data_IF_793651700708
#
_entry.id   IF_793651700708
#
_cell.length_a   1.000
_cell.length_b   1.000
_cell.length_c   1.000
_cell.angle_alpha   90.00
_cell.angle_beta   90.00
_cell.angle_gamma   90.00
#
_symmetry.space_group_name_H-M   'P 1'
#
loop_
_entity.id
_entity.type
_entity.pdbx_description
1 polymer ?
#
# COMPACT_ATOMS: atom_id res chain seq x y z
N UNK A 1 25.16 -40.28 -57.20
CA UNK A 1 24.26 -39.54 -56.93
C UNK A 1 24.78 -39.92 -55.42
N UNK A 2 24.97 -39.61 -54.62
CA UNK A 2 24.50 -39.97 -53.02
C UNK A 2 24.28 -39.05 -52.39
N UNK A 3 23.40 -38.76 -51.85
CA UNK A 3 22.49 -37.53 -50.59
C UNK A 3 21.47 -38.03 -49.76
N UNK A 4 21.78 -38.81 -48.64
CA UNK A 4 21.07 -38.75 -47.56
C UNK A 4 21.69 -39.22 -46.69
N UNK A 5 21.98 -37.76 -45.80
CA UNK A 5 22.92 -37.69 -44.53
C UNK A 5 22.35 -36.50 -43.73
N UNK A 6 21.64 -36.01 -44.14
CA UNK A 6 21.21 -34.59 -43.81
C UNK A 6 20.21 -34.21 -42.80
N UNK A 7 18.96 -35.54 -42.22
CA UNK A 7 17.78 -35.69 -41.51
C UNK A 7 18.23 -36.16 -40.42
N UNK A 8 19.09 -36.28 -39.69
CA UNK A 8 19.01 -36.74 -38.12
C UNK A 8 19.33 -35.77 -37.38
N UNK A 9 20.36 -34.10 -37.73
CA UNK A 9 20.79 -33.30 -36.73
C UNK A 9 19.62 -32.24 -36.13
N UNK A 10 18.61 -32.48 -37.34
CA UNK A 10 17.54 -31.33 -37.07
C UNK A 10 16.65 -31.71 -35.42
N UNK A 11 16.35 -32.67 -35.15
CA UNK A 11 15.88 -33.63 -34.28
C UNK A 11 16.48 -33.12 -32.77
N UNK A 12 17.59 -33.36 -32.84
CA UNK A 12 18.45 -33.20 -31.04
C UNK A 12 18.53 -31.92 -30.89
N UNK A 13 18.06 -30.43 -31.83
CA UNK A 13 18.30 -29.40 -31.47
C UNK A 13 16.93 -28.92 -30.61
N UNK A 14 15.95 -29.24 -31.31
CA UNK A 14 14.20 -29.27 -30.51
C UNK A 14 14.39 -29.46 -28.99
N UNK A 15 14.86 -30.79 -28.82
CA UNK A 15 14.40 -31.30 -27.61
C UNK A 15 15.54 -30.74 -26.20
N UNK A 16 16.59 -29.70 -26.70
CA UNK A 16 17.34 -29.29 -25.48
C UNK A 16 17.04 -27.59 -25.37
N UNK A 17 15.80 -27.27 -26.21
CA UNK A 17 15.23 -25.90 -26.03
C UNK A 17 14.07 -26.39 -25.32
N UNK A 18 13.72 -27.51 -24.83
CA UNK A 18 12.26 -28.02 -24.09
C UNK A 18 12.65 -27.85 -22.54
N UNK A 19 13.84 -28.06 -22.21
CA UNK A 19 14.40 -28.14 -20.87
C UNK A 19 14.81 -27.14 -20.12
N UNK A 20 14.51 -25.88 -20.49
CA UNK A 20 15.01 -24.73 -20.17
C UNK A 20 13.85 -23.48 -19.55
N UNK A 21 12.64 -23.78 -19.55
CA UNK A 21 11.64 -23.35 -19.23
C UNK A 21 10.84 -23.67 -18.13
N UNK A 22 12.15 -24.92 -17.15
CA UNK A 22 11.63 -25.36 -16.16
C UNK A 22 12.17 -24.37 -14.66
N UNK A 23 10.63 -23.79 -14.85
CA UNK A 23 10.32 -23.55 -13.27
C UNK A 23 11.36 -22.96 -12.28
N UNK A 24 12.15 -22.09 -12.77
CA UNK A 24 12.22 -21.26 -11.11
C UNK A 24 11.36 -20.94 -10.71
N UNK A 25 9.84 -21.89 -9.92
CA UNK A 25 9.35 -21.71 -8.64
C UNK A 25 9.94 -21.14 -7.73
N UNK A 26 10.36 -19.99 -7.82
CA UNK A 26 11.04 -19.50 -6.82
C UNK A 26 9.69 -18.85 -6.10
N UNK A 27 9.84 -19.54 -4.40
CA UNK A 27 8.89 -18.99 -3.82
C UNK A 27 8.35 -17.12 -3.63
N UNK A 28 8.23 -16.93 -4.86
CA UNK A 28 8.16 -15.59 -4.93
C UNK A 28 6.75 -15.21 -4.11
N UNK A 29 7.24 -14.34 -2.90
CA UNK A 29 6.70 -13.56 -2.31
C UNK A 29 5.47 -12.66 -3.26
N UNK A 30 4.32 -13.15 -3.27
CA UNK A 30 3.69 -12.45 -4.18
C UNK A 30 3.59 -11.31 -3.91
N UNK A 31 3.56 -10.35 -5.24
CA UNK A 31 3.08 -8.83 -4.74
C UNK A 31 2.25 -7.82 -5.96
N UNK A 32 1.49 -7.32 -4.94
CA UNK A 32 0.52 -6.03 -5.57
C UNK A 32 0.80 -5.38 -5.76
N UNK A 33 1.14 -4.65 -7.24
CA UNK A 33 1.08 -3.03 -7.40
C UNK A 33 0.15 -2.38 -8.05
N UNK A 34 0.27 -1.20 -7.35
CA UNK A 34 -1.07 -0.39 -8.13
C UNK A 34 -0.53 1.20 -8.34
N UNK A 35 -0.80 1.70 -9.41
CA UNK A 35 -0.96 2.87 -9.83
C UNK A 35 -1.70 3.42 -9.46
N UNK A 36 -1.82 4.83 -8.58
CA UNK A 36 -3.04 5.76 -8.40
C UNK A 36 -3.34 7.01 -9.73
N UNK A 37 -4.35 7.34 -9.81
CA UNK A 37 -4.16 8.62 -10.51
C UNK A 37 -3.80 10.06 -9.79
N UNK A 38 -3.05 10.75 -9.91
CA UNK A 38 -2.80 11.73 -9.55
C UNK A 38 -3.62 12.86 -9.13
N UNK A 39 -3.73 13.54 -8.35
CA UNK A 39 -4.74 14.87 -7.93
C UNK A 39 -6.41 14.36 -8.01
N UNK A 40 -6.66 13.54 -7.22
CA UNK A 40 -8.00 13.18 -6.87
C UNK A 40 -8.21 13.04 -5.37
N UNK A 41 -7.76 13.15 -4.63
CA UNK A 41 -8.04 14.02 -3.46
C UNK A 41 -9.42 14.59 -3.37
N UNK A 42 -10.45 13.80 -2.54
CA UNK A 42 -11.32 14.57 -2.09
C UNK A 42 -11.29 15.31 -0.85
N UNK A 43 -11.84 16.61 -0.76
CA UNK A 43 -11.90 17.96 -0.09
C UNK A 43 -12.89 17.97 0.73
N UNK A 44 -13.26 17.87 1.72
CA UNK A 44 -14.52 17.88 3.02
C UNK A 44 -14.24 19.14 3.75
N UNK A 45 -15.56 20.21 3.62
CA UNK A 45 -15.67 21.33 4.59
C UNK A 45 -16.29 21.03 5.79
N UNK A 46 -15.71 20.99 6.98
CA UNK A 46 -16.66 21.03 8.33
C UNK A 46 -17.44 21.62 8.42
N UNK A 47 -18.69 21.45 8.48
CA UNK A 47 -20.19 22.05 8.58
C UNK A 47 -20.90 22.39 6.92
N UNK A 48 -19.87 22.13 6.13
CA UNK A 48 -20.60 22.11 4.82
C UNK A 48 -20.85 20.31 3.67
N UNK A 49 -21.71 20.04 4.40
CA UNK A 49 -21.91 18.48 3.65
C UNK A 49 -22.66 18.83 2.28
N UNK A 50 -21.41 18.14 1.39
CA UNK A 50 -21.82 18.20 0.08
C UNK A 50 -20.79 19.17 -0.48
N UNK A 51 -20.09 19.93 0.05
CA UNK A 51 -18.94 20.84 -0.66
C UNK A 51 -17.54 19.74 -0.56
N UNK A 52 -17.97 18.86 -1.72
CA UNK A 52 -16.26 18.10 -2.19
C UNK A 52 -15.87 18.18 -3.34
N UNK A 53 -15.12 19.05 -3.28
CA UNK A 53 -13.90 19.25 -4.26
C UNK A 53 -12.40 18.54 -4.23
N UNK A 54 -12.08 18.74 -5.66
CA UNK A 54 -10.75 18.11 -5.83
C UNK A 54 -9.76 19.50 -5.94
N UNK A 55 -8.33 19.71 -4.79
CA UNK A 55 -7.40 20.29 -5.17
C UNK A 55 -6.14 20.30 -5.59
N UNK A 56 -6.13 20.61 -6.31
CA UNK A 56 -4.39 20.34 -7.14
C UNK A 56 -3.17 20.70 -6.60
N UNK A 57 -3.78 21.76 -5.74
CA UNK A 57 -2.15 22.83 -5.18
C UNK A 57 -2.26 22.97 -4.02
N UNK A 58 -2.80 22.19 -3.53
CA UNK A 58 -2.84 21.68 -1.70
C UNK A 58 -1.59 21.06 -1.52
N UNK A 59 -0.92 20.86 -0.99
CA UNK A 59 0.33 19.53 -0.16
C UNK A 59 -0.70 18.35 0.55
N UNK A 60 -1.48 17.65 -0.40
CA UNK A 60 -2.55 16.72 0.24
C UNK A 60 -2.38 15.36 0.10
N UNK A 61 -2.29 14.24 0.91
CA UNK A 61 -1.91 13.23 0.50
C UNK A 61 -2.68 12.40 -0.50
N UNK A 62 -1.94 12.59 -1.64
CA UNK A 62 -2.31 12.19 -2.85
C UNK A 62 -1.43 11.35 -3.44
N UNK A 63 -1.93 9.91 -3.14
CA UNK A 63 -1.08 8.90 -3.03
C UNK A 63 -0.66 8.56 -5.15
N UNK A 64 0.14 7.91 -5.03
CA UNK A 64 0.96 7.67 -6.73
C UNK A 64 1.01 6.56 -6.79
N UNK A 65 1.06 5.41 -5.91
CA UNK A 65 1.98 3.89 -6.03
C UNK A 65 1.35 3.28 -4.51
N UNK A 66 1.20 2.22 -4.92
CA UNK A 66 0.76 1.28 -4.02
C UNK A 66 1.63 -0.27 -4.40
N UNK A 67 2.64 -0.67 -3.30
CA UNK A 67 3.10 -1.80 -3.53
C UNK A 67 3.14 -2.92 -2.18
N UNK A 68 2.37 -4.12 -2.23
CA UNK A 68 2.17 -4.85 -1.09
C UNK A 68 3.11 -5.82 -1.41
N UNK A 69 3.66 -6.38 -0.83
CA UNK A 69 4.79 -8.06 -1.00
C UNK A 69 4.13 -8.81 0.69
N UNK A 70 3.85 -9.84 0.39
CA UNK A 70 3.58 -10.93 1.59
C UNK A 70 4.42 -12.14 1.34
N UNK A 71 5.58 -12.19 2.05
CA UNK A 71 6.14 -13.12 2.30
C UNK A 71 5.95 -14.27 3.58
N UNK A 72 6.62 -15.33 3.84
CA UNK A 72 6.58 -16.18 5.23
C UNK A 72 6.64 -15.64 6.39
N UNK A 73 7.29 -14.18 6.05
CA UNK A 73 8.00 -13.37 7.46
C UNK A 73 7.17 -11.70 7.77
N UNK A 74 6.50 -11.26 6.80
CA UNK A 74 5.87 -9.95 6.57
C UNK A 74 5.46 -10.22 5.79
N UNK A 75 4.29 -8.95 5.99
CA UNK A 75 3.12 -7.93 4.90
C UNK A 75 4.20 -6.98 4.70
N UNK A 76 4.78 -6.63 3.72
CA UNK A 76 5.43 -5.04 3.26
C UNK A 76 4.45 -4.22 2.63
N UNK A 77 4.33 -3.18 2.99
CA UNK A 77 2.97 -2.17 2.36
C UNK A 77 3.47 -0.73 2.31
N UNK A 78 4.10 -0.65 1.20
CA UNK A 78 5.02 0.68 0.57
C UNK A 78 3.86 1.34 -0.43
N UNK A 79 4.02 2.69 -0.09
CA UNK A 79 3.35 4.28 -0.84
C UNK A 79 3.86 5.01 -0.85
N UNK A 80 3.54 5.58 -2.17
CA UNK A 80 4.22 7.17 -2.92
C UNK A 80 3.35 8.02 -2.56
N UNK A 81 3.46 8.71 -2.48
CA UNK A 81 1.94 10.11 -2.13
C UNK A 81 2.90 11.39 -1.96
N UNK A 82 1.97 12.24 -2.50
CA UNK A 82 2.94 13.46 -2.77
C UNK A 82 2.93 14.32 -1.32
N UNK A 83 2.25 14.34 -0.24
CA UNK A 83 2.50 14.59 1.64
C UNK A 83 1.87 13.69 2.26
N UNK A 84 2.39 14.02 3.70
CA UNK A 84 2.15 13.08 4.52
C UNK A 84 2.76 14.01 5.90
N UNK A 85 3.34 14.89 5.70
CA UNK A 85 4.11 15.67 6.73
C UNK A 85 2.95 16.54 7.49
N UNK A 86 2.34 17.00 6.78
CA UNK A 86 1.23 18.42 7.94
C UNK A 86 1.30 18.10 9.01
N UNK A 87 0.66 18.31 10.05
CA UNK A 87 -0.01 18.23 11.03
C UNK A 87 -1.27 17.94 10.84
N UNK A 88 -1.56 16.85 12.20
CA UNK A 88 -3.44 16.10 11.31
C UNK A 88 -3.15 15.43 10.07
N UNK A 89 -2.32 15.09 9.86
CA UNK A 89 -1.79 13.86 8.50
C UNK A 89 -1.80 12.31 8.95
N UNK A 90 -2.67 11.78 8.92
CA UNK A 90 -2.95 10.34 9.01
C UNK A 90 -2.89 9.32 7.68
N UNK A 91 -1.62 8.19 7.47
CA UNK A 91 -1.78 6.88 6.44
C UNK A 91 -1.99 5.61 7.57
N UNK A 92 -3.28 5.06 7.06
CA UNK A 92 -3.48 4.16 7.32
C UNK A 92 -3.40 3.11 6.22
N UNK A 93 -3.14 1.58 6.35
CA UNK A 93 -3.26 0.69 5.69
C UNK A 93 -3.70 -0.53 6.71
N UNK A 94 -5.16 -0.99 5.67
CA UNK A 94 -6.43 -1.63 6.40
C UNK A 94 -5.56 -3.38 5.58
N UNK A 95 -5.47 -3.94 6.72
CA UNK A 95 -4.99 -5.45 6.06
C UNK A 95 -6.30 -6.51 6.60
N UNK A 96 -6.37 -6.98 5.65
CA UNK A 96 -7.38 -8.69 5.53
C UNK A 96 -7.11 -9.70 5.50
N UNK A 97 -6.75 -10.65 6.57
CA UNK A 97 -6.26 -11.87 6.40
C UNK A 97 -7.15 -13.21 6.03
N UNK A 98 -6.48 -14.31 5.54
CA UNK A 98 -7.48 -15.02 5.08
C UNK A 98 -8.09 -15.78 6.05
N UNK A 99 -8.18 -15.44 7.32
CA UNK A 99 -8.94 -15.90 8.70
C UNK A 99 -10.43 -15.05 8.96
N UNK A 100 -10.46 -13.61 7.49
CA UNK A 100 -11.28 -12.66 7.86
C UNK A 100 -10.88 -11.69 9.33
N UNK A 101 -9.57 -11.66 10.03
CA UNK A 101 -9.32 -10.88 10.54
C UNK A 101 -9.34 -9.39 9.78
N UNK A 102 -9.26 -8.80 10.50
CA UNK A 102 -9.34 -6.81 9.80
C UNK A 102 -8.29 -6.63 10.89
N UNK A 103 -6.74 -6.17 10.27
CA UNK A 103 -5.76 -5.26 11.00
C UNK A 103 -5.40 -3.91 10.64
N UNK A 104 -5.52 -2.61 11.07
CA UNK A 104 -4.98 -1.47 10.75
C UNK A 104 -3.80 -1.33 11.41
N UNK A 105 -2.85 -0.82 10.25
CA UNK A 105 -1.55 -0.21 10.85
C UNK A 105 -1.79 1.46 10.33
N UNK A 106 -1.51 2.17 11.43
CA UNK A 106 -1.39 3.72 11.07
C UNK A 106 -0.49 4.40 11.10
N UNK A 107 -0.27 5.36 10.44
CA UNK A 107 1.10 6.33 10.60
C UNK A 107 0.30 7.55 10.54
N UNK A 108 0.59 8.20 11.81
CA UNK A 108 0.31 9.53 11.90
C UNK A 108 1.21 10.68 12.66
N UNK A 109 1.23 12.03 12.02
CA UNK A 109 1.51 13.20 13.14
C UNK A 109 0.55 14.47 14.00
N UNK A 110 0.79 13.82 15.00
CA UNK A 110 -0.29 14.87 16.11
C UNK A 110 0.73 15.87 16.76
N UNK A 111 0.43 16.78 16.91
CA UNK A 111 0.45 18.52 16.99
C UNK A 111 0.87 18.46 18.78
N UNK A 112 0.49 17.14 19.56
CA UNK A 112 0.89 17.19 20.99
C UNK A 112 2.63 17.02 21.37
N UNK A 113 2.66 18.71 21.72
CA UNK A 113 3.98 19.40 21.74
C UNK A 113 5.26 19.60 20.27
N UNK A 114 5.96 20.46 21.00
CA UNK A 114 7.80 20.75 20.18
C UNK A 114 7.80 19.69 19.44
N UNK A 115 7.74 18.88 19.74
CA UNK A 115 7.96 17.48 19.01
C UNK A 115 6.81 16.46 18.12
N UNK A 116 6.88 16.45 16.97
CA UNK A 116 5.95 15.47 16.22
C UNK A 116 6.02 14.16 16.98
N UNK A 117 4.65 14.17 17.34
CA UNK A 117 4.90 12.51 17.64
C UNK A 117 3.80 11.80 16.57
N UNK A 118 5.11 10.82 16.08
CA UNK A 118 4.52 9.47 15.03
C UNK A 118 3.66 8.90 15.65
N UNK A 119 2.86 8.39 16.06
CA UNK A 119 1.79 7.09 16.29
C UNK A 119 2.01 6.24 15.24
N UNK A 120 2.48 4.88 15.76
CA UNK A 120 2.58 3.60 15.15
C UNK A 120 1.44 2.69 15.78
N UNK A 121 0.60 2.03 15.84
CA UNK A 121 -0.40 1.35 15.84
C UNK A 121 -0.74 0.35 14.85
N UNK A 122 -1.30 -0.81 16.17
CA UNK A 122 -1.61 -2.25 15.00
C UNK A 122 -3.10 -1.91 15.77
N UNK A 123 -4.37 -2.55 15.37
CA UNK A 123 -5.55 -2.23 15.63
C UNK A 123 -6.28 -3.51 14.98
N UNK A 124 -6.61 -4.23 16.26
CA UNK A 124 -7.28 -5.92 15.19
C UNK A 124 -8.89 -5.92 16.18
N UNK A 125 -9.65 -5.56 14.79
CA UNK A 125 -11.26 -5.41 15.45
C UNK A 125 -11.45 -4.26 16.64
N UNK A 126 -10.92 -3.45 16.12
CA UNK A 126 -11.06 -2.22 17.34
C UNK A 126 -9.92 -1.82 18.43
N UNK A 127 -9.43 -2.71 18.37
CA UNK A 127 -8.47 -3.31 19.87
C UNK A 127 -7.18 -2.78 19.39
N UNK A 128 -6.18 -1.96 20.22
CA UNK A 128 -5.10 -1.88 20.04
C UNK A 128 -4.09 -2.99 20.64
N UNK A 129 -3.45 -3.58 20.04
CA UNK A 129 -2.65 -4.45 20.06
C UNK A 129 -1.06 -3.97 20.02
N UNK A 130 0.07 -4.66 20.83
CA UNK A 130 1.30 -4.82 20.43
C UNK A 130 2.00 -5.24 19.16
N UNK A 131 2.62 -5.25 18.54
CA UNK A 131 3.39 -6.37 18.28
C UNK A 131 5.23 -6.18 18.09
N UNK A 132 5.72 -6.70 17.85
CA UNK A 132 7.01 -7.17 18.25
C UNK A 132 8.05 -6.95 16.98
N UNK A 133 8.47 -6.17 16.43
CA UNK A 133 8.85 -6.64 14.67
C UNK A 133 7.69 -5.00 13.59
N UNK A 134 6.51 -4.54 14.32
CA UNK A 134 6.23 -3.53 13.61
C UNK A 134 6.95 -2.73 13.68
N UNK A 135 7.51 -2.27 12.45
CA UNK A 135 8.04 -0.88 11.85
C UNK A 135 7.06 -0.39 10.82
N UNK A 136 7.44 1.40 11.37
CA UNK A 136 6.63 2.08 10.14
C UNK A 136 7.48 3.25 10.10
N UNK A 137 8.12 2.93 8.79
CA UNK A 137 9.14 4.06 8.38
C UNK A 137 8.79 5.15 7.30
N UNK A 138 9.42 6.11 7.45
CA UNK A 138 8.96 7.22 5.92
C UNK A 138 10.18 6.85 4.88
N UNK A 139 9.45 6.96 3.60
CA UNK A 139 10.98 6.40 2.75
C UNK A 139 11.84 8.11 2.48
N UNK A 140 13.28 7.75 2.48
CA UNK A 140 13.98 9.18 2.46
C UNK A 140 12.97 10.11 1.22
N UNK A 141 13.09 11.57 2.42
CA UNK A 141 11.75 12.33 0.52
C UNK A 141 13.12 12.61 -0.31
N UNK A 142 12.63 12.18 -1.11
CA UNK A 142 13.19 12.77 -2.45
C UNK A 142 12.74 14.19 -2.82
N UNK A 143 13.16 15.30 -3.79
CA UNK A 143 12.61 16.19 -4.50
C UNK A 143 10.95 16.47 -4.77
N UNK A 144 10.48 14.83 -5.17
CA UNK A 144 9.24 14.88 -5.95
C UNK A 144 8.71 13.44 -5.06
N UNK A 145 8.94 12.51 -4.07
CA UNK A 145 8.32 11.69 -4.10
C UNK A 145 8.41 11.63 -2.20
N UNK A 146 7.69 11.25 -1.62
CA UNK A 146 7.56 10.92 -0.09
C UNK A 146 6.70 9.98 0.02
N UNK A 147 6.88 9.10 0.67
CA UNK A 147 6.13 7.73 1.07
C UNK A 147 6.33 7.08 2.48
N UNK A 148 5.20 6.11 2.84
CA UNK A 148 5.39 5.20 3.91
C UNK A 148 5.67 3.72 3.78
N UNK A 149 6.52 3.17 4.12
CA UNK A 149 6.38 1.75 4.39
C UNK A 149 6.46 0.99 5.71
N UNK A 150 4.93 0.61 5.45
CA UNK A 150 5.01 -0.53 7.04
C UNK A 150 5.16 -1.95 6.45
N UNK A 151 6.38 -2.20 6.98
CA UNK A 151 6.79 -3.54 7.58
C UNK A 151 6.01 -4.36 8.92
N UNK A 152 4.93 -5.43 8.47
CA UNK A 152 3.91 -5.62 9.57
C UNK A 152 4.95 -7.47 9.76
N UNK A 153 5.05 -7.71 10.76
CA UNK A 153 5.70 -9.65 10.75
C UNK A 153 3.99 -10.10 10.48
N UNK A 154 3.92 -11.29 9.89
CA UNK A 154 3.14 -12.40 9.71
C UNK A 154 2.59 -12.82 11.19
N UNK A 155 2.79 -13.09 11.82
CA UNK A 155 3.31 -13.46 13.13
C UNK A 155 2.30 -13.08 14.14
N UNK A 156 1.82 -11.23 13.54
CA UNK A 156 1.16 -10.87 14.51
C UNK A 156 0.08 -9.99 13.86
N UNK A 157 -0.55 -10.80 12.33
CA UNK A 157 -1.50 -11.12 11.86
C UNK A 157 -1.75 -12.68 11.54
N UNK A 158 -1.85 -13.18 12.60
CA UNK A 158 -2.41 -14.51 13.23
C UNK A 158 -1.69 -15.82 11.46
N UNK A 159 -0.33 -15.16 11.30
CA UNK A 159 0.37 -16.19 10.32
C UNK A 159 -0.70 -16.65 8.61
N UNK A 160 -1.44 -15.60 8.69
CA UNK A 160 -2.15 -15.85 7.66
C UNK A 160 -0.89 -16.49 5.82
N UNK A 161 -2.24 -17.05 5.23
CA UNK A 161 -1.55 -17.44 3.72
C UNK A 161 -2.14 -16.85 2.80
N UNK A 162 -3.35 -15.84 2.98
CA UNK A 162 -3.03 -14.86 1.87
C UNK A 162 -3.85 -13.56 2.75
N UNK A 163 -3.28 -12.39 2.39
CA UNK A 163 -4.11 -10.96 2.34
C UNK A 163 -4.59 -10.04 1.44
N UNK A 164 -5.41 -9.41 1.69
CA UNK A 164 -5.47 -8.38 1.13
C UNK A 164 -5.20 -6.59 1.54
N UNK A 165 -4.60 -5.85 1.21
CA UNK A 165 -4.76 -4.51 1.53
C UNK A 165 -5.35 -3.62 1.09
N UNK A 166 -5.75 -2.54 1.96
CA UNK A 166 -6.41 -1.36 1.14
C UNK A 166 -5.29 -0.13 2.48
N UNK A 167 -5.31 0.95 1.40
CA UNK A 167 -4.51 2.38 2.32
C UNK A 167 -5.08 3.46 1.80
N UNK A 168 -5.54 4.19 2.70
CA UNK A 168 -6.08 5.75 2.98
C UNK A 168 -5.63 6.32 3.49
N UNK A 169 -5.29 7.63 3.02
CA UNK A 169 -4.56 8.72 3.95
C UNK A 169 -5.59 9.96 4.12
N UNK A 170 -5.31 10.79 5.04
CA UNK A 170 -6.25 12.17 5.40
C UNK A 170 -5.57 12.94 5.99
N UNK A 171 -5.20 14.31 5.86
CA UNK A 171 -4.77 15.05 6.42
C UNK A 171 -6.03 16.43 6.92
N UNK A 172 -5.88 16.84 7.86
CA UNK A 172 -7.05 18.16 8.37
C UNK A 172 -6.15 19.23 8.32
N UNK A 173 -6.47 20.36 7.76
CA UNK A 173 -5.87 21.98 7.71
C UNK A 173 -7.41 22.38 7.76
N UNK A 174 -6.80 23.87 8.24
CA UNK A 174 -7.61 25.22 8.13
C UNK A 174 -7.49 26.23 7.96
N UNK A 175 -7.99 26.92 6.37
CA UNK A 175 -8.04 27.85 5.85
C UNK A 175 -9.35 28.82 5.88
N UNK A 176 -8.90 30.25 6.52
CA UNK A 176 -10.15 31.09 6.95
C UNK A 176 -11.03 30.76 8.47
N UNK A 177 -10.39 29.77 9.21
CA UNK A 177 -11.13 29.51 10.45
C UNK A 177 -11.88 28.37 10.03
N UNK A 178 -12.17 27.72 8.66
CA UNK A 178 -13.03 26.84 8.48
C UNK A 178 -11.95 25.21 8.81
N UNK A 179 -12.36 24.23 9.21
CA UNK A 179 -11.70 22.74 8.67
C UNK A 179 -12.15 22.16 7.61
N UNK A 180 -10.78 21.74 6.84
CA UNK A 180 -10.77 20.91 6.08
C UNK A 180 -10.06 19.83 6.26
N UNK A 181 -10.58 18.42 5.42
CA UNK A 181 -10.06 17.42 5.75
C UNK A 181 -9.85 16.97 3.89
N UNK A 182 -8.62 16.52 3.50
CA UNK A 182 -8.35 16.32 2.40
C UNK A 182 -8.06 14.46 3.01
N UNK A 183 -8.53 13.52 1.87
CA UNK A 183 -8.72 12.10 2.15
C UNK A 183 -8.45 11.54 0.56
N UNK A 184 -7.72 10.58 0.30
CA UNK A 184 -7.18 9.78 -0.55
C UNK A 184 -7.24 8.41 -0.05
N UNK A 185 -7.84 7.54 -1.23
CA UNK A 185 -7.93 5.73 -1.15
C UNK A 185 -7.27 5.58 -2.47
N UNK A 186 -6.27 4.99 -2.17
CA UNK A 186 -4.82 4.16 -2.95
C UNK A 186 -5.25 3.27 -4.15
N UNK A 187 -6.30 3.00 -3.91
CA UNK A 187 -7.33 1.77 -5.05
C UNK A 187 -8.46 2.25 -5.38
N UNK A 188 -8.92 3.82 -5.12
CA UNK A 188 -10.31 4.04 -5.51
C UNK A 188 -9.83 5.33 -5.80
N UNK A 189 -9.91 6.01 -7.67
CA UNK A 189 -9.47 6.83 -7.85
C UNK A 189 -11.00 8.45 -7.63
N UNK A 190 -10.30 9.26 -7.37
CA UNK A 190 -11.46 10.77 -6.87
C UNK A 190 -12.68 9.84 -5.89
N UNK A 191 -12.12 9.46 -5.22
CA UNK A 191 -13.45 8.77 -4.35
C UNK A 191 -12.98 7.58 -2.83
N UNK A 192 -13.58 8.55 -1.66
CA UNK A 192 -13.25 7.77 -0.58
C UNK A 192 -14.33 7.54 0.50
N UNK A 193 -14.16 5.91 1.50
CA UNK A 193 -15.24 5.86 2.62
C UNK A 193 -14.20 5.64 3.38
N UNK A 194 -15.20 6.26 4.65
CA UNK A 194 -14.27 6.39 6.18
C UNK A 194 -14.62 5.07 6.71
N UNK A 195 -13.28 4.62 6.97
CA UNK A 195 -12.64 3.25 7.36
C UNK A 195 -13.16 2.38 6.69
N UNK A 196 -13.46 2.05 5.30
CA UNK A 196 -13.70 0.98 4.03
C UNK A 196 -12.97 1.44 2.87
N UNK A 197 -11.57 1.38 3.23
CA UNK A 197 -10.44 1.61 2.24
C UNK A 197 -11.32 0.43 1.22
N UNK A 198 -10.68 0.36 -0.13
CA UNK A 198 -10.71 -0.79 -1.19
C UNK A 198 -9.36 -1.16 -1.52
N UNK A 199 -10.03 -2.69 -1.27
CA UNK A 199 -8.86 -3.56 -1.16
C UNK A 199 -8.22 -4.39 -2.47
N UNK A 200 -6.92 -4.92 -1.91
CA UNK A 200 -6.21 -5.14 -3.48
C UNK A 200 -6.94 -6.68 -3.71
N UNK A 201 -7.07 -7.30 -4.74
CA UNK A 201 -7.21 -8.58 -4.76
C UNK A 201 -6.57 -9.47 -3.58
N UNK A 202 -6.46 -10.94 -3.42
CA UNK A 202 -6.24 -11.86 -2.89
C UNK A 202 -4.29 -11.98 -2.95
N UNK A 203 -3.60 -11.72 -2.32
CA UNK A 203 -2.29 -11.80 -2.59
C UNK A 203 -1.45 -13.29 -1.78
N UNK A 204 -0.91 -14.09 -2.02
CA UNK A 204 -0.57 -15.40 -1.06
C UNK A 204 0.88 -15.35 -0.71
N UNK A 205 1.49 -15.80 -0.10
CA UNK A 205 2.95 -15.96 -0.20
C UNK A 205 3.62 -17.47 -0.22
#
# INVERSE_FOLDING_TARGET
>A
MTSRTISRAAVALAAAISFTVGTAAMSQADSFRHQDATGDVVVTTTGSPGDTHVDPDLALPDFQKLTVQHSRWNVRVATVLRSVDGYGSTWTATIVTSQGERFQVTYGRSEAGPQALVHVSLVHNGYHSTCDGLHVSRTTPTATSKGVIADVPTRCLGNPWKVRVGVQAHTVYSDDAVEHRGHDDVLRTGAFTYYKPALSPWIAR
#
